data_IF_869114987243
#
_entry.id   IF_869114987243
#
_cell.length_a   1.000
_cell.length_b   1.000
_cell.length_c   1.000
_cell.angle_alpha   90.00
_cell.angle_beta   90.00
_cell.angle_gamma   90.00
#
_symmetry.space_group_name_H-M   'P 1'
#
loop_
_entity.id
_entity.type
_entity.pdbx_description
1 polymer ?
#
# COMPACT_ATOMS: atom_id res chain seq x y z
N UNK A 1 0.08 -22.22 -0.09
CA UNK A 1 -0.69 -21.01 -0.52
C UNK A 1 -1.56 -21.56 -1.37
N UNK A 2 -2.63 -21.30 -1.10
CA UNK A 2 -4.11 -22.00 -2.07
C UNK A 2 -4.60 -21.41 -3.45
N UNK A 3 -4.52 -20.09 -3.41
CA UNK A 3 -4.36 -18.79 -4.11
C UNK A 3 -3.70 -17.81 -4.02
N UNK A 4 -3.47 -16.84 -5.62
CA UNK A 4 -3.14 -15.86 -5.42
C UNK A 4 -3.73 -15.44 -6.90
N UNK A 5 -3.61 -13.91 -6.53
CA UNK A 5 -3.61 -12.83 -7.72
C UNK A 5 -2.64 -11.42 -7.64
N UNK A 6 -2.08 -10.92 -8.42
CA UNK A 6 -1.50 -9.56 -8.70
C UNK A 6 -1.46 -8.88 -9.81
N UNK A 7 -2.16 -7.95 -9.63
CA UNK A 7 -2.33 -6.98 -10.95
C UNK A 7 -1.72 -6.14 -10.25
N UNK A 8 -1.25 -4.91 -11.51
CA UNK A 8 -0.59 -3.60 -11.72
C UNK A 8 -1.08 -2.80 -13.12
N UNK A 9 -1.48 -1.70 -12.24
CA UNK A 9 -2.17 -0.91 -13.62
C UNK A 9 -1.27 0.55 -12.95
N UNK A 10 -1.18 1.59 -13.67
CA UNK A 10 -0.95 2.97 -13.48
C UNK A 10 -1.78 3.84 -13.40
N UNK A 11 -1.77 4.51 -11.85
CA UNK A 11 -2.76 5.84 -11.44
C UNK A 11 -2.62 6.06 -11.27
N UNK A 12 -1.25 6.79 -10.65
CA UNK A 12 -0.73 7.58 -10.50
C UNK A 12 0.44 8.68 -11.13
N UNK A 13 0.49 9.67 -11.37
CA UNK A 13 1.48 10.81 -12.27
C UNK A 13 3.12 10.39 -11.48
N UNK A 14 4.13 10.14 -12.39
CA UNK A 14 5.64 10.14 -12.28
C UNK A 14 5.86 10.83 -11.23
N UNK A 15 5.68 12.50 -11.88
CA UNK A 15 6.69 13.69 -11.02
C UNK A 15 5.53 14.74 -10.12
N UNK A 16 4.29 14.28 -9.65
CA UNK A 16 3.99 15.34 -8.55
C UNK A 16 2.33 14.24 -7.83
N UNK A 17 3.05 13.12 -7.78
CA UNK A 17 2.69 12.08 -6.43
C UNK A 17 1.20 12.21 -6.17
N UNK A 18 0.36 11.14 -6.44
CA UNK A 18 -1.06 11.99 -6.04
C UNK A 18 -2.01 10.97 -6.91
N UNK A 19 -2.86 10.46 -6.37
CA UNK A 19 -3.97 9.56 -6.76
C UNK A 19 -5.16 10.57 -7.58
N UNK A 20 -5.13 9.80 -8.83
CA UNK A 20 -6.48 11.30 -9.93
C UNK A 20 -7.49 11.40 -9.51
N UNK A 21 -8.02 10.87 -8.68
CA UNK A 21 -9.71 11.00 -8.21
C UNK A 21 -9.57 12.19 -7.05
N UNK A 22 -8.45 11.95 -6.22
CA UNK A 22 -8.19 13.00 -4.93
C UNK A 22 -8.11 14.50 -5.59
N UNK A 23 -6.59 14.74 -6.63
CA UNK A 23 -6.43 15.49 -7.44
C UNK A 23 -8.07 15.84 -8.28
N UNK A 24 -8.89 15.70 -8.72
CA UNK A 24 -10.06 15.85 -9.00
C UNK A 24 -10.96 16.40 -8.61
N UNK A 25 -11.20 16.11 -6.73
CA UNK A 25 -11.83 16.32 -5.92
C UNK A 25 -11.32 17.84 -5.81
N UNK A 26 -10.38 17.98 -5.50
CA UNK A 26 -9.77 19.07 -5.14
C UNK A 26 -9.32 20.31 -5.77
N UNK A 27 -9.16 20.22 -6.85
CA UNK A 27 -8.92 21.08 -7.95
C UNK A 27 -9.31 21.26 -9.56
N UNK A 28 -10.49 20.30 -9.20
CA UNK A 28 -11.79 19.96 -10.28
C UNK A 28 -11.08 18.67 -11.61
N UNK A 29 -11.62 18.47 -12.06
CA UNK A 29 -11.89 17.41 -13.23
C UNK A 29 -10.61 17.54 -14.40
N UNK A 30 -9.73 17.51 -14.71
CA UNK A 30 -8.54 17.81 -15.55
C UNK A 30 -9.32 16.81 -16.53
N UNK A 31 -9.16 17.82 -17.82
CA UNK A 31 -9.66 16.44 -19.36
C UNK A 31 -8.64 16.21 -20.20
N UNK A 32 -7.72 15.85 -19.87
CA UNK A 32 -6.53 15.83 -20.67
C UNK A 32 -6.20 14.05 -20.47
N UNK A 33 -6.11 13.60 -21.86
CA UNK A 33 -6.07 12.38 -22.22
C UNK A 33 -5.29 11.77 -21.36
N UNK A 34 -4.20 11.74 -20.46
CA UNK A 34 -3.57 11.14 -19.06
C UNK A 34 -4.09 11.33 -18.14
N UNK A 35 -5.02 11.95 -17.53
CA UNK A 35 -5.88 12.27 -16.55
C UNK A 35 -7.05 10.98 -16.63
N UNK A 36 -8.24 11.30 -18.24
CA UNK A 36 -8.97 9.90 -18.41
C UNK A 36 -8.04 8.58 -18.21
N UNK A 37 -7.29 8.34 -18.57
CA UNK A 37 -6.35 7.23 -19.01
C UNK A 37 -5.92 6.86 -17.35
N UNK A 38 -5.94 7.94 -16.67
CA UNK A 38 -5.09 7.20 -15.31
C UNK A 38 -6.73 6.70 -14.48
N UNK A 39 -7.93 7.82 -14.41
CA UNK A 39 -9.43 6.87 -14.24
C UNK A 39 -10.08 6.29 -14.82
N UNK A 40 -9.48 5.85 -15.98
CA UNK A 40 -10.05 4.06 -16.44
C UNK A 40 -9.32 3.60 -15.79
N UNK A 41 -7.82 3.87 -15.47
CA UNK A 41 -6.72 2.46 -15.24
C UNK A 41 -7.66 2.41 -13.41
N UNK A 42 -8.01 3.34 -12.31
CA UNK A 42 -8.18 3.05 -11.39
C UNK A 42 -9.77 2.28 -11.31
N UNK A 43 -10.79 2.78 -12.07
CA UNK A 43 -12.02 2.01 -12.82
C UNK A 43 -11.46 0.40 -12.58
N UNK A 44 -10.49 0.36 -13.80
CA UNK A 44 -10.66 -1.59 -14.72
C UNK A 44 -9.70 -1.93 -13.27
N UNK A 45 -8.56 -1.29 -12.15
CA UNK A 45 -8.25 -2.15 -11.54
C UNK A 45 -9.55 -2.17 -10.21
N UNK A 46 -10.29 -1.12 -9.84
CA UNK A 46 -11.70 -1.85 -9.25
C UNK A 46 -12.02 -3.16 -9.69
N UNK A 47 -12.75 -2.98 -11.00
CA UNK A 47 -13.08 -4.31 -10.98
C UNK A 47 -12.61 -5.35 -11.19
N UNK A 48 -11.43 -5.46 -11.65
CA UNK A 48 -10.32 -6.45 -11.65
C UNK A 48 -10.13 -7.07 -9.65
N UNK A 49 -10.63 -6.64 -8.66
CA UNK A 49 -10.39 -6.53 -7.65
C UNK A 49 -11.62 -7.20 -6.99
N UNK A 50 -12.81 -6.48 -7.23
CA UNK A 50 -13.93 -6.91 -7.10
C UNK A 50 -14.07 -8.61 -7.77
N UNK A 51 -14.00 -8.61 -9.19
CA UNK A 51 -13.94 -10.09 -9.29
C UNK A 51 -12.95 -10.88 -8.69
N UNK A 52 -11.95 -10.68 -8.03
CA UNK A 52 -11.27 -11.87 -7.45
C UNK A 52 -12.03 -11.91 -6.14
N UNK A 53 -12.75 -10.92 -5.34
CA UNK A 53 -13.30 -11.29 -4.19
C UNK A 53 -14.57 -11.83 -4.44
N UNK A 54 -15.53 -11.68 -5.74
CA UNK A 54 -16.36 -12.95 -6.20
C UNK A 54 -15.68 -14.05 -6.19
N UNK A 55 -14.94 -14.27 -7.30
CA UNK A 55 -14.17 -15.65 -7.44
C UNK A 55 -13.78 -16.37 -6.08
N UNK A 56 -13.41 -15.75 -5.13
CA UNK A 56 -12.89 -16.07 -3.88
C UNK A 56 -14.21 -15.92 -2.23
N UNK A 57 -15.36 -15.45 -2.77
CA UNK A 57 -15.79 -15.32 -1.70
C UNK A 57 -16.53 -16.68 -0.25
N UNK A 58 -16.48 -17.64 -1.66
CA UNK A 58 -16.49 -19.20 -0.57
C UNK A 58 -15.29 -19.29 0.21
N UNK A 59 -14.07 -19.40 -0.24
CA UNK A 59 -13.01 -19.21 0.88
C UNK A 59 -12.80 -18.22 1.65
N UNK A 60 -13.28 -17.05 1.39
CA UNK A 60 -13.38 -15.52 2.19
C UNK A 60 -14.16 -16.14 3.92
N UNK A 61 -15.54 -16.59 2.96
CA UNK A 61 -16.33 -16.59 3.95
C UNK A 61 -15.64 -17.88 5.12
N UNK A 62 -14.92 -19.05 4.94
CA UNK A 62 -14.64 -20.19 5.88
C UNK A 62 -13.22 -19.45 6.23
N UNK A 63 -12.54 -18.04 6.26
CA UNK A 63 -11.18 -17.89 6.59
C UNK A 63 -11.52 -17.30 7.88
N UNK A 64 -11.21 -17.67 8.73
CA UNK A 64 -11.09 -17.34 10.39
C UNK A 64 -10.62 -15.97 10.36
N UNK A 65 -8.93 -15.08 9.94
CA UNK A 65 -8.48 -14.24 9.89
C UNK A 65 -8.11 -13.90 8.28
N UNK A 66 -8.64 -12.50 8.35
CA UNK A 66 -8.41 -11.79 7.34
C UNK A 66 -7.35 -10.36 7.19
N UNK A 67 -6.05 -10.42 6.52
CA UNK A 67 -5.16 -9.03 7.25
C UNK A 67 -5.08 -8.14 5.89
N UNK A 68 -5.57 -7.12 5.60
CA UNK A 68 -5.68 -6.37 4.49
C UNK A 68 -3.83 -5.56 4.66
N UNK A 69 -3.65 -5.05 3.83
CA UNK A 69 -3.19 -3.57 3.52
C UNK A 69 -3.75 -2.97 2.45
N UNK A 70 -4.12 -1.90 2.62
CA UNK A 70 -4.59 -0.94 1.31
C UNK A 70 -4.06 0.56 1.38
N UNK A 71 -4.14 1.55 0.69
CA UNK A 71 -4.34 3.11 1.36
C UNK A 71 -5.32 2.94 1.42
N UNK A 72 -5.74 4.08 2.84
CA UNK A 72 -6.73 4.61 3.13
C UNK A 72 -8.41 4.86 2.01
N UNK A 73 -7.74 5.30 0.94
CA UNK A 73 -8.64 5.88 -0.06
C UNK A 73 -9.11 4.42 -0.63
N UNK A 74 -8.65 3.10 -0.57
CA UNK A 74 -8.51 2.16 -1.47
C UNK A 74 -9.60 1.16 -0.65
N UNK A 75 -9.60 1.25 1.04
CA UNK A 75 -10.23 0.40 1.47
C UNK A 75 -11.73 0.13 1.53
N UNK A 76 -12.44 1.14 0.98
CA UNK A 76 -13.78 1.17 0.29
C UNK A 76 -14.33 0.63 -0.91
N UNK A 77 -12.90 -0.13 -1.50
CA UNK A 77 -13.81 -0.84 -2.53
C UNK A 77 -14.08 -2.62 -1.70
N UNK A 78 -13.47 -3.12 -0.97
CA UNK A 78 -13.60 -4.15 -0.01
C UNK A 78 -15.11 -4.23 0.86
N UNK A 79 -15.60 -2.67 1.12
CA UNK A 79 -16.90 -2.96 1.50
C UNK A 79 -17.97 -2.94 0.29
N UNK A 80 -17.71 -2.36 -0.38
CA UNK A 80 -18.54 -1.69 -1.50
C UNK A 80 -18.63 -3.07 -2.95
N UNK A 81 -18.56 -4.52 -2.34
CA UNK A 81 -18.64 -5.42 -3.12
C UNK A 81 -19.79 -5.97 -2.24
N UNK A 82 -20.74 -6.74 -3.14
CA UNK A 82 -22.41 -7.26 -2.87
C UNK A 82 -21.67 -8.82 -1.94
N UNK A 83 -20.95 -9.47 -3.05
CA UNK A 83 -20.71 -10.88 -2.74
C UNK A 83 -18.83 -10.85 -2.61
N UNK A 84 -18.81 -11.39 -1.60
CA UNK A 84 -17.39 -11.86 -1.21
C UNK A 84 -16.45 -10.14 -0.79
N UNK A 85 -17.50 -9.51 -0.24
CA UNK A 85 -17.16 -7.86 0.52
C UNK A 85 -16.65 -8.20 1.98
N UNK A 86 -16.63 -6.86 2.49
CA UNK A 86 -16.51 -7.45 3.85
C UNK A 86 -17.52 -6.21 4.77
N UNK A 87 -18.02 -6.61 5.85
CA UNK A 87 -18.94 -5.43 6.69
C UNK A 87 -17.81 -4.32 6.80
N UNK A 88 -17.82 -3.36 7.40
CA UNK A 88 -17.27 -2.24 7.99
C UNK A 88 -16.42 -2.73 9.22
N UNK A 89 -17.31 -3.19 9.72
CA UNK A 89 -16.99 -3.78 10.94
C UNK A 89 -16.21 -5.40 11.38
N UNK A 90 -16.37 -5.86 9.74
CA UNK A 90 -15.76 -7.62 10.26
C UNK A 90 -14.38 -8.01 11.34
N UNK A 91 -14.71 -8.27 12.52
CA UNK A 91 -13.78 -8.83 13.44
C UNK A 91 -12.84 -9.51 13.32
N UNK A 92 -12.94 -10.12 11.76
CA UNK A 92 -11.30 -11.07 10.95
C UNK A 92 -10.47 -10.14 10.21
N UNK A 93 -11.04 -8.86 9.90
CA UNK A 93 -10.08 -8.03 9.25
C UNK A 93 -8.90 -7.79 10.18
N UNK A 94 -7.95 -7.57 9.69
CA UNK A 94 -7.32 -7.28 10.55
C UNK A 94 -5.54 -6.52 9.53
N UNK A 95 -5.04 -5.20 10.03
CA UNK A 95 -4.13 -4.68 9.61
C UNK A 95 -2.51 -5.30 9.58
N UNK A 96 -1.94 -5.17 8.92
CA UNK A 96 -0.41 -5.97 8.60
C UNK A 96 0.29 -5.32 10.00
N UNK A 97 1.12 -5.96 10.94
CA UNK A 97 1.58 -5.08 12.14
C UNK A 97 2.96 -4.75 12.26
N UNK A 98 3.40 -5.04 10.93
CA UNK A 98 4.52 -4.67 10.06
C UNK A 98 4.80 -3.96 8.82
N UNK A 99 5.87 -3.57 8.60
CA UNK A 99 6.33 -2.91 7.06
C UNK A 99 5.89 -3.58 6.11
N UNK A 100 5.39 -3.24 5.08
CA UNK A 100 5.43 -4.32 4.13
C UNK A 100 5.58 -3.66 2.66
N UNK A 101 6.13 -4.31 2.06
CA UNK A 101 7.18 -3.92 0.90
C UNK A 101 5.70 -3.85 -0.70
N UNK A 102 6.34 -3.77 -1.91
CA UNK A 102 5.27 -3.48 -2.90
C UNK A 102 4.77 -4.80 -2.76
N UNK A 103 3.40 -4.70 -3.69
CA UNK A 103 2.97 -5.93 -3.13
C UNK A 103 3.06 -6.97 -4.88
N UNK A 104 3.92 -8.02 -4.34
CA UNK A 104 4.54 -9.21 -5.19
C UNK A 104 4.10 -10.28 -4.38
N UNK A 105 4.12 -11.45 -5.24
CA UNK A 105 4.03 -12.51 -4.79
C UNK A 105 5.06 -12.99 -3.97
N UNK A 106 6.10 -12.37 -3.82
CA UNK A 106 7.33 -12.93 -2.87
C UNK A 106 6.91 -12.31 -1.20
N UNK A 107 6.08 -10.97 -1.09
CA UNK A 107 6.20 -10.06 -0.49
C UNK A 107 4.53 -10.76 0.14
N UNK A 108 4.02 -11.45 -0.46
CA UNK A 108 2.41 -12.29 0.05
C UNK A 108 3.86 -13.09 0.92
N UNK A 109 4.48 -14.19 0.66
CA UNK A 109 4.81 -15.15 1.12
C UNK A 109 5.88 -14.55 2.57
N UNK A 110 6.50 -13.36 2.39
CA UNK A 110 7.46 -13.18 3.46
C UNK A 110 6.52 -12.57 4.29
N UNK A 111 5.10 -11.73 4.44
CA UNK A 111 4.04 -11.60 5.04
C UNK A 111 3.76 -12.69 5.82
N UNK A 112 3.92 -13.81 4.86
CA UNK A 112 2.16 -15.11 5.76
C UNK A 112 3.45 -15.44 6.40
N UNK A 113 4.55 -15.90 6.43
CA UNK A 113 5.38 -16.66 7.20
C UNK A 113 5.67 -15.67 8.20
N UNK A 114 6.41 -14.50 7.94
CA UNK A 114 6.38 -13.53 9.49
C UNK A 114 5.25 -13.63 10.37
N UNK A 115 4.16 -13.53 9.45
CA UNK A 115 2.86 -13.92 10.83
C UNK A 115 2.43 -14.96 11.34
N UNK A 116 2.92 -15.94 10.88
CA UNK A 116 3.09 -17.40 11.09
C UNK A 116 4.23 -17.71 12.19
N UNK A 117 5.21 -17.16 12.19
CA UNK A 117 6.78 -17.54 12.94
C UNK A 117 6.36 -16.11 13.99
N UNK A 118 6.85 -17.01 15.60
CA UNK A 118 7.15 -16.38 16.49
C UNK A 118 8.58 -16.63 16.91
N UNK A 119 8.91 -15.03 17.24
CA UNK A 119 9.98 -14.68 17.50
C UNK A 119 10.61 -15.17 18.81
N UNK A 120 11.65 -14.89 19.53
CA UNK A 120 12.17 -14.30 20.80
C UNK A 120 12.93 -13.04 21.05
N UNK A 121 12.74 -11.89 21.59
CA UNK A 121 13.34 -10.86 22.10
C UNK A 121 14.24 -10.86 22.88
N UNK A 122 14.21 -12.00 23.43
CA UNK A 122 15.32 -11.67 24.79
C UNK A 122 14.67 -11.23 26.20
N UNK A 123 15.27 -10.70 26.84
CA UNK A 123 14.55 -9.66 28.49
C UNK A 123 13.60 -8.98 27.80
N UNK A 124 12.51 -8.48 28.54
CA UNK A 124 11.57 -7.01 28.59
C UNK A 124 12.15 -6.19 28.24
N UNK A 125 13.40 -5.84 29.12
CA UNK A 125 14.24 -4.44 29.26
C UNK A 125 15.00 -4.49 27.66
N UNK A 126 15.43 -5.25 27.14
CA UNK A 126 16.17 -5.28 25.81
C UNK A 126 15.41 -5.15 24.80
N UNK A 127 13.81 -5.84 24.70
CA UNK A 127 13.10 -5.67 23.69
C UNK A 127 12.82 -3.96 23.62
N UNK A 128 12.50 -3.39 24.76
CA UNK A 128 11.54 -2.03 24.99
C UNK A 128 13.30 -0.92 24.62
N UNK A 129 13.95 -1.66 25.02
CA UNK A 129 15.23 -0.70 24.60
C UNK A 129 15.52 -0.74 23.02
N UNK A 130 15.33 -1.90 22.43
CA UNK A 130 15.43 -2.20 21.22
C UNK A 130 14.47 -0.75 20.50
N UNK A 131 13.50 -1.49 20.96
CA UNK A 131 12.44 -0.71 20.41
C UNK A 131 12.15 0.54 20.69
N UNK A 132 12.98 1.69 21.07
CA UNK A 132 13.14 2.69 21.70
C UNK A 132 14.39 3.03 20.73
N UNK A 133 15.33 2.54 20.29
CA UNK A 133 16.45 2.67 19.88
C UNK A 133 15.84 2.32 18.44
N UNK A 134 14.83 1.58 17.73
CA UNK A 134 14.57 1.76 16.65
C UNK A 134 13.42 3.20 16.34
N UNK A 135 12.46 3.62 17.35
CA UNK A 135 11.78 5.03 17.25
C UNK A 135 13.01 6.39 17.11
N UNK A 136 13.90 6.08 17.65
CA UNK A 136 14.91 6.73 17.39
C UNK A 136 15.66 7.29 16.65
N UNK A 137 16.48 6.35 15.87
CA UNK A 137 16.71 6.74 14.52
C UNK A 137 15.64 6.38 13.47
N UNK A 138 14.45 6.18 13.99
CA UNK A 138 13.49 6.83 12.69
C UNK A 138 13.14 7.99 12.63
N UNK A 139 13.18 8.73 13.82
CA UNK A 139 13.02 9.88 14.27
C UNK A 139 14.30 11.04 13.48
N UNK A 140 15.73 10.38 13.82
CA UNK A 140 16.62 10.88 13.25
C UNK A 140 16.76 11.03 11.66
N UNK A 141 16.80 9.60 11.00
CA UNK A 141 16.29 9.70 9.55
C UNK A 141 15.13 11.06 8.86
N UNK A 142 13.92 10.82 9.67
CA UNK A 142 12.83 11.73 9.30
C UNK A 142 13.36 13.32 9.58
N UNK A 143 13.72 14.06 10.25
CA UNK A 143 15.23 14.95 10.48
C UNK A 143 15.90 15.51 9.72
N UNK A 144 16.65 14.33 9.29
CA UNK A 144 17.69 14.29 7.97
C UNK A 144 17.13 14.88 6.94
N UNK A 145 16.00 14.14 6.74
CA UNK A 145 15.16 14.49 5.27
C UNK A 145 14.94 15.61 5.39
N UNK A 146 14.05 16.02 6.28
CA UNK A 146 13.55 17.79 6.48
C UNK A 146 14.76 18.70 6.10
N UNK A 147 15.40 18.18 6.48
CA UNK A 147 17.24 19.38 6.44
C UNK A 147 17.09 19.31 4.60
N UNK A 148 17.37 18.22 4.29
CA UNK A 148 17.66 17.70 2.71
C UNK A 148 16.91 18.57 1.88
N UNK A 149 15.50 18.32 1.81
CA UNK A 149 14.35 18.65 1.43
C UNK A 149 14.09 20.51 1.19
N UNK A 150 15.14 20.75 2.39
CA UNK A 150 15.18 22.52 2.59
C UNK A 150 16.14 23.10 1.28
N UNK A 151 15.56 23.25 0.20
CA UNK A 151 16.28 23.92 -0.96
C UNK A 151 16.74 25.42 -0.78
N UNK A 152 18.03 25.36 -0.39
CA UNK A 152 18.67 27.27 -0.80
C UNK A 152 18.97 27.59 -2.07
N UNK A 153 17.71 28.27 -2.54
CA UNK A 153 17.90 29.03 -4.19
C UNK A 153 19.12 29.45 -4.63
N UNK A 154 20.47 29.12 -4.14
CA UNK A 154 21.83 29.69 -4.21
C UNK A 154 22.18 28.33 -4.95
N UNK A 155 22.26 27.06 -4.67
CA UNK A 155 22.63 26.07 -5.19
C UNK A 155 22.06 25.72 -6.99
N UNK A 156 21.34 26.57 -7.17
CA UNK A 156 20.49 26.19 -8.97
C UNK A 156 21.40 26.27 -10.11
N UNK A 157 23.17 26.66 -9.54
CA UNK A 157 23.90 26.88 -10.68
C UNK A 157 24.75 25.38 -10.61
N UNK A 158 24.64 24.53 -11.73
CA UNK A 158 25.59 23.28 -11.74
C UNK A 158 24.80 22.16 -11.06
N UNK A 159 23.58 21.21 -11.89
CA UNK A 159 24.04 19.86 -12.49
C UNK A 159 22.27 19.92 -13.21
N UNK A 160 22.76 19.71 -14.49
CA UNK A 160 22.06 18.69 -15.32
C UNK A 160 22.42 17.20 -15.19
N UNK A 161 21.80 16.33 -14.32
CA UNK A 161 21.59 14.93 -15.31
C UNK A 161 20.50 14.58 -14.64
N UNK A 162 20.05 13.66 -15.50
CA UNK A 162 18.86 13.22 -15.71
C UNK A 162 18.51 11.94 -14.48
N UNK A 163 17.23 11.80 -13.87
CA UNK A 163 16.62 10.97 -12.74
C UNK A 163 16.39 9.44 -13.17
N UNK A 164 17.11 8.61 -12.55
CA UNK A 164 16.46 7.09 -13.10
C UNK A 164 15.02 6.75 -12.83
N UNK A 165 14.44 6.02 -13.57
CA UNK A 165 13.12 5.88 -13.56
C UNK A 165 12.61 4.67 -12.90
N UNK A 166 12.50 5.49 -11.24
CA UNK A 166 11.52 4.48 -10.54
C UNK A 166 10.27 4.28 -10.18
N UNK A 167 9.64 3.66 -11.11
CA UNK A 167 8.10 2.80 -11.17
C UNK A 167 7.20 2.65 -9.97
N UNK A 168 6.63 4.19 -9.64
CA UNK A 168 6.31 3.82 -7.98
C UNK A 168 4.73 2.87 -8.39
N UNK A 169 4.70 1.67 -8.00
CA UNK A 169 3.62 0.83 -8.29
C UNK A 169 2.78 1.11 -7.18
N UNK A 170 1.47 1.36 -7.46
CA UNK A 170 0.32 0.86 -5.66
C UNK A 170 -0.76 0.06 -6.66
N UNK A 171 -0.53 -1.34 -5.86
CA UNK A 171 -1.61 -1.95 -6.03
C UNK A 171 -1.64 -2.87 -5.14
N UNK A 172 -2.47 -2.42 -4.23
CA UNK A 172 -3.83 -3.41 -3.13
C UNK A 172 -2.96 -4.69 -2.43
N UNK A 173 -4.03 -4.32 -1.25
CA UNK A 173 -4.67 -5.51 -0.72
C UNK A 173 -4.38 -6.40 -0.74
N UNK A 174 -3.43 -7.26 0.08
CA UNK A 174 -2.90 -8.53 0.71
C UNK A 174 -4.56 -8.95 0.94
N UNK A 175 -5.04 -9.82 0.67
CA UNK A 175 -5.65 -10.83 1.17
C UNK A 175 -5.23 -12.33 1.55
N UNK A 176 -4.66 -12.50 2.80
CA UNK A 176 -4.07 -13.47 3.32
C UNK A 176 -5.57 -14.44 3.98
N UNK A 177 -5.43 -15.43 2.99
CA UNK A 177 -6.54 -16.68 3.07
C UNK A 177 -5.75 -17.56 4.07
N UNK A 178 -6.09 -17.67 5.30
CA UNK A 178 -5.25 -18.88 5.91
C UNK A 178 -6.81 -19.41 7.08
#
# INVERSE_FOLDING_TARGET
MVSHKAFHRYVVRAKQGGVQSANDNAKGPARSAGAALRRYNERALREDIVKVMQDWAENLAATPLVFIRCASYQKVIFHEVDEGGFERKDPRLRTIPFETKRPLIDEVRRVWEKLGSVTCHGTLEEFMAERSRRKQRMKNLVKKKRVDDHWNLDDVKEKEKSPSKEKKVVVLGFLLIG
#
